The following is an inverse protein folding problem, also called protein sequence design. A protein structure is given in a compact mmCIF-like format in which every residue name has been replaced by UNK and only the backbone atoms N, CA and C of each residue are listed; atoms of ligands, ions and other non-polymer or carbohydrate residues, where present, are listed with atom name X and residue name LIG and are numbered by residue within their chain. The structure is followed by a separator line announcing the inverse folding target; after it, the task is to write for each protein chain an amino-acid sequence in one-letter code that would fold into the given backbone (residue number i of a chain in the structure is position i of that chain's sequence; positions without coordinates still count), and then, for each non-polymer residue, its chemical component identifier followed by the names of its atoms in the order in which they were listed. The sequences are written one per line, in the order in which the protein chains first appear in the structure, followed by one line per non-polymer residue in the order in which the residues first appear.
data_IF_218249628684
#
_entry.id   IF_218249628684
#
_cell.length_a   1.000
_cell.length_b   1.000
_cell.length_c   1.000
_cell.angle_alpha   90.00
_cell.angle_beta   90.00
_cell.angle_gamma   90.00
#
_symmetry.space_group_name_H-M   'P 1'
#
loop_
_entity.id
_entity.type
_entity.pdbx_description
1 polymer ?
#
# COMPACT_ATOMS: atom_id res chain seq x y z
N UNK A 1 -5.54 -2.38 19.07
CA UNK A 1 -6.03 -2.63 17.27
C UNK A 1 -4.29 -2.61 17.08
N UNK A 2 -3.80 -3.27 16.55
CA UNK A 2 -2.16 -3.51 15.54
C UNK A 2 -2.46 -2.34 14.67
N UNK A 3 -1.58 -1.78 14.61
CA UNK A 3 -1.84 -0.44 13.59
C UNK A 3 -0.14 -0.95 12.03
N UNK A 4 0.10 -2.36 12.81
CA UNK A 4 1.07 -2.65 11.60
C UNK A 4 0.85 -3.60 10.54
N UNK A 5 1.87 -2.95 8.91
CA UNK A 5 1.35 -3.94 7.90
C UNK A 5 2.71 -4.11 7.47
N UNK A 6 2.65 -4.93 6.03
CA UNK A 6 3.50 -5.03 5.31
C UNK A 6 3.55 -4.80 4.21
N UNK A 7 4.56 -4.58 3.42
CA UNK A 7 4.47 -4.45 2.03
C UNK A 7 5.52 -5.72 1.34
N UNK A 8 4.68 -6.44 0.21
CA UNK A 8 6.03 -7.78 -0.19
C UNK A 8 6.30 -6.98 -0.92
N UNK A 9 7.71 -7.73 -0.87
CA UNK A 9 8.58 -7.74 -1.95
C UNK A 9 8.52 -8.30 -3.53
N UNK A 10 8.89 -7.68 -4.24
CA UNK A 10 8.58 -8.02 -6.33
C UNK A 10 8.95 -9.42 -6.42
N UNK A 11 9.64 -10.47 -5.57
CA UNK A 11 9.52 -12.08 -5.84
C UNK A 11 9.02 -12.91 -4.56
N UNK A 12 8.12 -12.14 -4.22
CA UNK A 12 7.47 -12.98 -2.49
C UNK A 12 7.01 -14.39 -3.46
N UNK A 13 5.79 -14.09 -4.44
CA UNK A 13 5.15 -15.25 -5.37
C UNK A 13 5.68 -16.12 -5.60
N UNK A 14 7.44 -16.14 -6.14
CA UNK A 14 7.99 -17.00 -6.59
C UNK A 14 8.20 -18.21 -6.03
N UNK A 15 8.41 -18.42 -4.56
CA UNK A 15 8.91 -19.71 -3.70
C UNK A 15 8.41 -20.26 -2.78
N UNK A 16 7.74 -21.13 -2.44
CA UNK A 16 6.94 -21.67 -1.38
C UNK A 16 5.67 -20.91 -0.86
N UNK A 17 5.30 -19.88 -1.82
CA UNK A 17 3.94 -18.67 -0.95
C UNK A 17 3.07 -18.55 -0.60
N UNK A 18 2.39 -20.37 -0.84
CA UNK A 18 1.50 -20.36 0.30
C UNK A 18 1.99 -21.00 1.56
N UNK A 19 3.27 -20.99 2.03
CA UNK A 19 3.91 -21.46 3.52
C UNK A 19 4.06 -19.56 3.71
N UNK A 20 4.94 -18.93 2.92
CA UNK A 20 4.73 -17.48 3.62
C UNK A 20 3.56 -16.56 3.75
N UNK A 21 2.35 -17.44 2.81
CA UNK A 21 1.08 -16.60 3.58
C UNK A 21 0.27 -17.39 5.48
N UNK A 22 0.60 -18.95 4.76
CA UNK A 22 0.41 -19.32 6.29
C UNK A 22 1.37 -18.60 7.18
N UNK A 23 2.79 -18.33 6.97
CA UNK A 23 2.97 -17.35 8.50
C UNK A 23 2.34 -15.97 8.70
N UNK A 24 2.10 -15.54 7.10
CA UNK A 24 1.32 -14.08 7.91
C UNK A 24 -0.14 -14.10 8.51
N UNK A 25 -0.17 -14.94 8.18
CA UNK A 25 -2.23 -15.67 8.51
C UNK A 25 -2.07 -15.65 10.00
N UNK A 26 -0.57 -16.41 10.15
CA UNK A 26 -0.68 -16.40 11.96
C UNK A 26 0.54 -14.92 12.46
N UNK A 27 0.25 -13.86 11.50
CA UNK A 27 0.70 -12.64 12.19
C UNK A 27 -0.20 -11.08 12.78
N UNK A 28 -0.22 -10.73 13.70
CA UNK A 28 -0.88 -10.06 14.47
C UNK A 28 -0.70 -8.64 13.45
N UNK A 29 -1.08 -8.89 12.27
CA UNK A 29 -1.09 -7.48 11.39
C UNK A 29 -2.16 -7.14 10.85
N UNK A 30 -1.97 -5.70 10.81
CA UNK A 30 -3.56 -5.15 10.39
C UNK A 30 -3.74 -5.25 8.56
N UNK A 31 -2.67 -5.15 7.72
CA UNK A 31 -2.70 -5.39 6.33
C UNK A 31 -1.49 -5.97 5.46
N UNK A 32 -1.86 -6.50 4.37
CA UNK A 32 -1.07 -6.76 3.94
C UNK A 32 -0.82 -6.28 2.21
N UNK A 33 -0.01 -5.46 1.99
CA UNK A 33 -0.06 -4.50 0.61
C UNK A 33 1.01 -5.43 -0.33
N UNK A 34 0.55 -4.50 -1.78
CA UNK A 34 1.21 -5.27 -2.99
C UNK A 34 1.73 -3.65 -3.49
N UNK A 35 2.85 -3.81 -4.59
CA UNK A 35 2.91 -2.76 -5.43
C UNK A 35 2.61 -3.39 -6.74
N UNK A 36 3.10 -1.95 -7.25
CA UNK A 36 2.62 -2.41 -9.02
C UNK A 36 3.22 -1.39 -9.95
N UNK A 37 4.77 -2.05 -9.97
CA UNK A 37 6.03 -2.04 -10.64
C UNK A 37 6.05 -2.45 -12.31
N UNK A 38 6.85 -2.27 -12.87
CA UNK A 38 7.28 -2.97 -14.28
C UNK A 38 8.36 -3.75 -14.33
N UNK A 39 9.33 -3.52 -12.78
CA UNK A 39 10.36 -3.77 -12.76
C UNK A 39 10.57 -4.01 -11.11
N UNK A 40 11.21 -4.84 -10.74
CA UNK A 40 11.74 -5.11 -9.06
C UNK A 40 12.61 -3.54 -8.81
N UNK A 41 12.01 -3.21 -7.92
CA UNK A 41 12.83 -1.48 -7.31
C UNK A 41 13.81 -1.84 -6.19
N UNK A 42 14.10 -3.35 -6.09
CA UNK A 42 15.18 -3.58 -5.33
C UNK A 42 16.68 -4.20 -6.27
N UNK A 43 16.03 -4.92 -7.11
CA UNK A 43 17.09 -6.00 -7.56
C UNK A 43 16.36 -5.81 -9.14
N UNK A 44 16.80 -5.46 -9.76
CA UNK A 44 16.39 -5.34 -11.58
C UNK A 44 16.24 -6.76 -12.17
N UNK A 45 16.95 -7.70 -11.89
CA UNK A 45 17.05 -9.16 -12.55
C UNK A 45 16.27 -10.05 -11.41
N UNK A 46 15.51 -9.51 -10.88
CA UNK A 46 14.51 -10.26 -10.03
C UNK A 46 13.10 -10.27 -10.55
N UNK A 47 12.26 -11.24 -10.77
CA UNK A 47 11.00 -11.24 -11.32
C UNK A 47 10.39 -9.94 -9.83
N UNK A 48 9.03 -9.36 -10.80
CA UNK A 48 8.08 -8.65 -9.72
C UNK A 48 6.49 -9.25 -10.38
N UNK A 49 5.75 -9.56 -9.30
CA UNK A 49 4.67 -10.51 -9.68
C UNK A 49 3.41 -9.16 -10.67
N UNK A 50 2.61 -9.61 -11.33
CA UNK A 50 1.52 -8.80 -11.79
C UNK A 50 0.30 -8.50 -10.26
N UNK A 51 0.41 -7.22 -10.11
CA UNK A 51 -0.64 -6.86 -9.15
C UNK A 51 -2.01 -7.32 -8.91
N UNK A 52 -2.77 -7.86 -9.71
CA UNK A 52 -3.85 -8.38 -10.01
C UNK A 52 -3.85 -10.36 -9.73
N UNK A 53 -2.81 -10.71 -10.08
CA UNK A 53 -2.31 -12.22 -9.85
C UNK A 53 -2.32 -12.28 -8.01
N UNK A 54 -1.51 -11.28 -7.70
CA UNK A 54 -0.70 -11.39 -6.66
C UNK A 54 -1.63 -11.29 -5.45
N UNK A 55 -3.25 -10.05 -5.64
CA UNK A 55 -4.04 -9.70 -4.74
C UNK A 55 -5.08 -11.01 -4.92
N UNK A 56 -5.25 -11.63 -6.10
CA UNK A 56 -6.05 -13.01 -5.88
C UNK A 56 -5.62 -13.90 -5.21
N UNK A 57 -4.00 -14.75 -5.84
CA UNK A 57 -3.54 -15.33 -4.48
C UNK A 57 -3.72 -14.38 -3.10
N UNK A 58 -3.30 -14.24 -2.71
CA UNK A 58 -3.41 -13.39 -1.69
C UNK A 58 -4.98 -13.56 -1.06
N UNK A 59 -6.26 -12.97 -1.55
CA UNK A 59 -7.48 -13.17 -1.13
C UNK A 59 -7.62 -14.41 -0.94
N UNK A 60 -7.76 -15.34 -1.83
CA UNK A 60 -8.09 -16.95 -2.03
C UNK A 60 -7.69 -17.64 -0.76
N UNK A 61 -6.16 -17.36 -0.26
CA UNK A 61 -5.84 -18.17 1.09
C UNK A 61 -5.65 -17.00 2.50
N UNK A 62 -5.85 -15.97 2.37
CA UNK A 62 -6.17 -14.69 3.89
C UNK A 62 -6.95 -14.80 4.21
N UNK A 63 -6.93 -15.12 5.58
CA UNK A 63 -7.88 -15.71 6.72
C UNK A 63 -8.06 -14.12 7.29
N UNK A 64 -6.83 -13.43 8.04
CA UNK A 64 -6.67 -12.44 9.68
C UNK A 64 -5.88 -10.74 9.20
N UNK A 65 -5.82 -11.00 7.91
CA UNK A 65 -5.68 -9.25 7.50
C UNK A 65 -6.49 -9.07 6.43
N UNK A 66 -6.29 -7.51 6.20
CA UNK A 66 -6.85 -6.75 5.16
C UNK A 66 -6.15 -6.71 3.94
N UNK A 67 -6.23 -6.72 3.01
CA UNK A 67 -5.83 -6.37 1.98
C UNK A 67 -5.54 -5.10 1.20
N UNK A 68 -4.46 -4.64 0.73
CA UNK A 68 -4.29 -3.23 -0.51
C UNK A 68 -3.29 -3.70 -1.07
N UNK A 69 -3.26 -2.09 -1.92
CA UNK A 69 -1.94 -2.09 -2.87
C UNK A 69 -1.29 -0.63 -2.33
N UNK A 70 -0.50 -0.68 -2.54
CA UNK A 70 0.81 0.31 -2.28
C UNK A 70 2.14 0.85 -3.16
N UNK A 71 1.83 1.53 -3.97
CA UNK A 71 0.55 1.95 -4.99
C UNK A 71 0.08 0.93 -5.99
N UNK A 72 -1.83 1.13 -6.58
CA UNK A 72 -1.71 0.97 -7.98
C UNK A 72 -1.37 2.28 -8.67
N UNK A 73 -0.39 1.74 -9.81
CA UNK A 73 0.18 2.92 -10.66
C UNK A 73 -0.95 3.58 -11.75
N UNK A 74 -1.37 4.52 -11.22
CA UNK A 74 -2.68 5.04 -12.31
C UNK A 74 -1.74 5.40 -13.54
N UNK A 75 -0.83 5.19 -13.87
CA UNK A 75 -0.46 5.97 -15.56
C UNK A 75 0.30 4.49 -15.95
N UNK A 76 0.27 3.08 -15.46
CA UNK A 76 0.67 1.94 -16.08
C UNK A 76 -0.36 1.51 -16.77
N UNK A 77 -1.62 1.69 -16.97
CA UNK A 77 -2.42 1.21 -17.90
C UNK A 77 -3.58 1.92 -18.55
N UNK A 78 -4.23 1.71 -19.37
CA UNK A 78 -5.14 2.89 -19.89
C UNK A 78 -6.35 2.90 -19.18
N UNK A 79 -6.73 4.21 -18.85
CA UNK A 79 -8.38 4.61 -17.99
C UNK A 79 -9.55 3.33 -17.95
N UNK A 80 -9.81 2.90 -18.62
CA UNK A 80 -11.07 1.88 -18.80
C UNK A 80 -10.12 0.74 -18.25
N UNK A 81 -9.11 0.03 -18.74
CA UNK A 81 -8.64 -1.14 -18.22
C UNK A 81 -8.52 -0.37 -17.08
N UNK A 82 -7.45 0.20 -16.33
CA UNK A 82 -7.45 0.04 -14.94
C UNK A 82 -8.57 0.59 -14.14
N UNK A 83 -10.13 1.09 -14.22
CA UNK A 83 -10.92 0.85 -13.71
C UNK A 83 -11.63 -0.03 -13.78
N UNK A 84 -11.74 -1.31 -14.63
CA UNK A 84 -12.92 -2.35 -14.94
C UNK A 84 -12.01 -3.24 -14.88
N UNK A 85 -10.79 -3.56 -15.17
CA UNK A 85 -10.14 -4.74 -14.52
C UNK A 85 -9.30 -4.96 -13.47
N UNK A 86 -9.00 -3.72 -12.70
CA UNK A 86 -8.29 -3.20 -11.35
C UNK A 86 -9.48 -3.11 -10.42
N UNK A 87 -9.71 -1.57 -10.42
CA UNK A 87 -10.12 -1.22 -9.10
C UNK A 87 -11.74 -1.52 -8.87
N UNK A 88 -12.65 -1.94 -10.08
CA UNK A 88 -13.64 -2.55 -9.85
C UNK A 88 -13.82 -3.56 -9.22
N UNK A 89 -12.97 -4.27 -9.93
CA UNK A 89 -13.02 -5.64 -9.36
C UNK A 89 -12.39 -5.90 -7.82
N UNK A 90 -10.92 -5.25 -7.31
CA UNK A 90 -10.68 -5.11 -6.00
C UNK A 90 -11.54 -4.42 -5.13
N UNK A 91 -12.54 -3.72 -5.56
CA UNK A 91 -13.55 -2.98 -4.84
C UNK A 91 -14.38 -4.16 -4.05
N UNK A 92 -14.24 -5.29 -4.54
CA UNK A 92 -15.21 -6.42 -4.44
C UNK A 92 -14.85 -7.28 -3.11
N UNK A 93 -13.33 -7.15 -3.30
CA UNK A 93 -12.56 -7.50 -2.00
C UNK A 93 -13.40 -6.63 -0.49
N UNK A 94 -13.58 -7.26 0.41
CA UNK A 94 -13.87 -6.51 1.69
C UNK A 94 -13.21 -5.74 2.47
N UNK A 95 -13.15 -4.56 2.77
CA UNK A 95 -12.28 -3.98 3.58
C UNK A 95 -10.68 -3.77 2.55
N UNK A 96 -10.78 -3.48 1.51
CA UNK A 96 -9.73 -3.19 0.57
C UNK A 96 -9.24 -1.79 0.71
N UNK A 97 -7.62 -1.96 0.60
CA UNK A 97 -7.51 -0.40 1.20
C UNK A 97 -6.44 -0.08 -0.76
N UNK A 98 -7.20 0.92 -0.97
CA UNK A 98 -6.65 1.11 -2.12
C UNK A 98 -5.17 2.85 -2.02
N UNK A 99 -4.29 2.31 -2.51
CA UNK A 99 -2.97 2.99 -2.08
C UNK A 99 -2.97 3.44 -3.75
N UNK A 100 -3.22 4.59 -4.46
CA UNK A 100 -3.08 5.38 -5.73
C UNK A 100 -2.14 5.65 -5.74
N UNK A 101 -0.83 6.01 -7.00
CA UNK A 101 0.05 6.92 -6.78
C UNK A 101 0.28 7.00 -8.58
N UNK A 102 1.11 8.05 -8.98
CA UNK A 102 1.79 8.56 -10.35
C UNK A 102 2.41 7.28 -10.63
N UNK A 103 3.05 6.44 -10.42
CA UNK A 103 4.03 6.09 -10.39
C UNK A 103 5.35 6.22 -10.18
N UNK A 104 7.19 5.69 -10.31
CA UNK A 104 8.38 6.46 -10.02
C UNK A 104 9.18 6.15 -11.68
N UNK A 105 9.34 7.03 -12.25
CA UNK A 105 9.69 7.00 -13.75
C UNK A 105 11.02 5.43 -13.52
N UNK A 106 11.71 5.68 -12.91
CA UNK A 106 12.78 4.76 -12.31
C UNK A 106 12.42 3.65 -12.59
N UNK A 107 10.92 2.90 -12.39
CA UNK A 107 10.72 1.82 -12.43
C UNK A 107 9.61 1.65 -13.52
N UNK A 108 9.70 2.40 -14.39
CA UNK A 108 8.76 2.69 -15.12
C UNK A 108 8.81 2.77 -16.31
N UNK A 109 8.20 1.43 -17.55
CA UNK A 109 8.96 1.50 -19.11
C UNK A 109 8.39 3.07 -19.77
N UNK A 110 9.39 3.78 -19.81
CA UNK A 110 9.09 5.40 -20.40
C UNK A 110 8.18 5.47 -21.69
N UNK A 111 8.19 3.97 -22.22
CA UNK A 111 6.95 4.09 -23.71
C UNK A 111 5.99 3.72 -23.37
N UNK A 112 5.67 3.52 -21.87
CA UNK A 112 3.79 3.15 -21.93
C UNK A 112 3.70 3.87 -20.58
N UNK A 113 3.86 5.42 -20.12
CA UNK A 113 3.35 5.70 -19.47
C UNK A 113 1.37 6.31 -19.72
N UNK A 114 0.89 6.50 -19.52
CA UNK A 114 -0.63 6.89 -19.62
C UNK A 114 -0.51 8.23 -18.66
N UNK A 115 -1.88 8.88 -19.66
CA UNK A 115 -1.71 10.26 -19.15
C UNK A 115 -2.96 10.42 -18.58
N UNK A 116 -3.65 9.11 -17.59
CA UNK A 116 -4.40 9.37 -16.37
C UNK A 116 -4.41 10.29 -15.61
N UNK A 117 -5.79 10.85 -15.42
CA UNK A 117 -5.97 11.91 -13.92
C UNK A 117 -5.83 11.33 -12.92
N UNK A 118 -4.79 11.43 -11.77
CA UNK A 118 -5.18 10.97 -10.68
C UNK A 118 -6.39 11.18 -9.99
N UNK A 119 -6.60 12.44 -10.03
CA UNK A 119 -7.74 13.05 -9.25
C UNK A 119 -9.32 12.46 -9.87
N UNK A 120 -9.34 12.47 -11.13
CA UNK A 120 -10.66 11.90 -11.71
C UNK A 120 -11.03 10.29 -11.46
N UNK A 121 -9.94 9.72 -11.69
CA UNK A 121 -9.83 7.89 -10.91
C UNK A 121 -10.04 8.20 -9.34
N UNK A 122 -9.89 9.50 -8.38
CA UNK A 122 -10.29 9.18 -6.99
C UNK A 122 -11.69 9.40 -7.37
N UNK A 123 -12.07 10.58 -7.88
CA UNK A 123 -13.76 11.10 -7.93
C UNK A 123 -14.62 9.63 -8.37
N UNK A 124 -14.31 8.65 -9.61
CA UNK A 124 -14.94 7.72 -10.00
C UNK A 124 -14.44 6.38 -8.66
N UNK A 125 -14.04 6.44 -8.14
CA UNK A 125 -13.65 5.33 -6.98
C UNK A 125 -14.65 5.93 -5.78
N UNK A 126 -14.66 7.20 -5.76
CA UNK A 126 -16.04 7.81 -4.29
C UNK A 126 -16.96 7.75 -5.15
N UNK A 127 -17.46 7.93 -6.66
CA UNK A 127 -18.69 8.09 -7.05
C UNK A 127 -19.50 6.41 -7.11
N UNK A 128 -18.74 5.58 -6.92
CA UNK A 128 -19.09 4.01 -6.91
C UNK A 128 -19.79 3.67 -6.07
N UNK A 129 -20.67 2.66 -6.08
CA UNK A 129 -21.43 2.14 -5.24
C UNK A 129 -20.79 0.87 -5.08
N UNK A 130 -20.20 0.53 -3.97
CA UNK A 130 -19.34 -0.24 -3.30
C UNK A 130 -20.35 -1.47 -3.36
N UNK A 131 -20.29 -2.88 -3.60
CA UNK A 131 -21.59 -3.96 -3.22
C UNK A 131 -21.39 -4.24 -2.02
N UNK A 132 -22.51 -4.68 -1.38
CA UNK A 132 -22.47 -5.28 -0.30
C UNK A 132 -22.32 -4.08 0.90
N UNK A 133 -22.13 -2.91 0.48
CA UNK A 133 -21.64 -1.53 1.56
C UNK A 133 -19.96 -1.82 2.08
N UNK A 134 -19.31 -2.84 1.63
CA UNK A 134 -17.71 -2.52 1.51
C UNK A 134 -17.41 -1.22 1.55
N UNK A 135 -16.32 -1.09 2.46
CA UNK A 135 -15.49 0.31 2.91
C UNK A 135 -14.88 0.50 1.82
N UNK A 136 -14.69 1.17 0.87
CA UNK A 136 -13.48 1.52 0.23
C UNK A 136 -12.49 2.86 0.86
N UNK A 137 -11.58 2.08 1.01
CA UNK A 137 -10.36 3.50 1.78
C UNK A 137 -9.21 3.50 0.76
N UNK A 138 -9.23 5.20 0.06
CA UNK A 138 -8.35 5.28 -0.53
C UNK A 138 -7.16 6.10 0.18
N UNK A 139 -5.74 5.53 -0.56
CA UNK A 139 -4.64 6.22 0.27
C UNK A 139 -3.78 6.73 -0.97
N UNK A 140 -3.23 7.87 -0.74
CA UNK A 140 -2.51 8.61 -2.15
C UNK A 140 -1.09 8.19 -1.72
N UNK A 141 -0.06 7.63 -2.88
CA UNK A 141 1.21 7.02 -1.90
C UNK A 141 2.21 8.32 -2.53
N UNK A 142 3.21 8.97 -1.82
CA UNK A 142 4.41 9.64 -2.25
C UNK A 142 4.52 10.78 -1.03
N UNK A 143 5.40 11.68 -1.46
CA UNK A 143 6.07 13.04 -1.07
C UNK A 143 5.59 14.43 -1.02
N UNK A 144 4.92 14.27 -2.47
CA UNK A 144 4.86 15.76 -3.69
C UNK A 144 3.91 16.70 -2.62
N UNK A 145 3.91 17.74 -2.66
CA UNK A 145 2.63 18.55 -2.29
C UNK A 145 1.46 18.84 -2.89
N UNK A 146 1.63 18.34 -4.01
CA UNK A 146 0.32 17.45 -4.72
C UNK A 146 -0.60 16.82 -4.26
N UNK A 147 0.05 15.65 -4.01
CA UNK A 147 -1.15 14.84 -3.44
C UNK A 147 -1.17 14.80 -1.90
N UNK A 148 -0.70 15.65 -1.24
CA UNK A 148 -0.84 16.25 0.11
C UNK A 148 -2.21 16.81 0.01
N UNK A 149 -2.03 18.61 -1.27
CA UNK A 149 -3.33 19.06 -1.28
C UNK A 149 -4.25 18.18 -2.02
N UNK A 150 -4.48 16.56 -2.76
CA UNK A 150 -5.58 15.99 -2.92
C UNK A 150 -6.17 15.49 -1.99
N UNK A 151 -5.11 14.98 -1.45
CA UNK A 151 -5.79 14.16 -0.05
C UNK A 151 -6.45 14.91 0.98
N UNK A 152 -6.31 16.16 1.21
CA UNK A 152 -6.85 17.04 2.17
C UNK A 152 -8.15 17.03 1.51
N UNK A 153 -8.23 17.88 -0.04
CA UNK A 153 -9.44 18.23 -0.95
C UNK A 153 -10.35 16.85 -0.64
N UNK A 154 -10.33 15.62 -0.66
CA UNK A 154 -10.80 14.70 -0.63
C UNK A 154 -11.15 13.86 0.42
N UNK A 155 -10.70 14.48 1.51
CA UNK A 155 -10.34 13.33 2.79
C UNK A 155 -10.13 12.31 2.66
N UNK A 156 -9.19 11.81 1.96
CA UNK A 156 -8.39 10.79 2.52
C UNK A 156 -7.34 10.77 2.45
N UNK A 157 -6.74 9.37 2.48
CA UNK A 157 -5.55 8.87 3.53
C UNK A 157 -4.09 8.89 2.31
N UNK A 158 -2.96 9.47 3.21
CA UNK A 158 -1.78 9.53 2.59
C UNK A 158 -0.56 8.83 3.26
N UNK A 159 -0.09 7.89 2.20
CA UNK A 159 1.30 7.28 2.76
C UNK A 159 2.24 7.71 2.60
N UNK A 160 3.68 8.28 3.55
CA UNK A 160 4.58 8.43 3.33
C UNK A 160 5.59 7.40 3.18
N UNK A 161 6.38 7.14 2.49
CA UNK A 161 7.08 6.73 1.22
C UNK A 161 8.74 6.70 2.17
N UNK A 162 9.07 6.29 3.53
CA UNK A 162 10.36 6.66 4.12
C UNK A 162 10.42 7.95 4.25
N UNK A 163 11.27 9.29 4.88
CA UNK A 163 11.85 10.12 4.84
C UNK A 163 11.59 10.76 6.23
N UNK A 164 11.81 11.67 6.92
CA UNK A 164 12.40 12.23 8.31
C UNK A 164 11.10 12.10 9.19
N UNK A 165 10.70 11.69 10.22
CA UNK A 165 10.15 11.35 11.25
C UNK A 165 9.37 12.90 11.68
N UNK A 166 10.23 14.39 11.05
CA UNK A 166 9.41 15.56 11.67
C UNK A 166 8.58 15.66 10.00
N UNK A 167 8.40 15.21 8.89
CA UNK A 167 8.33 15.72 7.74
C UNK A 167 6.69 14.39 8.10
N UNK A 168 6.90 13.38 8.67
CA UNK A 168 5.51 12.94 8.63
C UNK A 168 4.51 13.52 9.73
N UNK A 169 5.46 14.14 11.01
CA UNK A 169 4.07 15.17 12.38
C UNK A 169 3.68 16.18 11.48
N UNK A 170 4.34 17.09 10.93
CA UNK A 170 4.12 18.22 9.97
C UNK A 170 2.36 17.81 9.11
N UNK A 171 3.01 16.63 8.38
CA UNK A 171 1.47 16.26 7.93
C UNK A 171 0.24 15.75 8.79
N UNK A 172 0.64 14.96 9.86
CA UNK A 172 -0.40 14.70 10.95
C UNK A 172 -0.99 16.14 11.03
N UNK A 173 0.15 17.30 11.57
CA UNK A 173 -0.78 18.18 11.67
C UNK A 173 -1.53 19.07 10.79
N UNK A 174 -1.49 18.95 9.99
CA UNK A 174 -2.05 19.34 8.83
C UNK A 174 -3.54 18.41 8.87
N UNK A 175 -3.27 17.36 8.81
CA UNK A 175 -4.65 16.51 8.19
C UNK A 175 -5.29 16.80 10.02
N UNK A 176 -4.87 17.06 11.17
CA UNK A 176 -5.68 17.80 12.38
C UNK A 176 -6.38 18.90 12.06
N UNK A 177 -5.57 20.10 11.84
CA UNK A 177 -6.08 20.94 11.20
C UNK A 177 -7.36 21.10 10.26
N UNK A 178 -7.29 20.34 9.48
CA UNK A 178 -8.23 20.17 8.39
C UNK A 178 -9.30 18.96 8.93
N UNK A 179 -9.30 18.53 10.09
CA UNK A 179 -10.51 18.08 10.59
C UNK A 179 -10.78 16.67 9.99
N UNK A 180 -9.71 16.02 9.48
CA UNK A 180 -9.29 14.59 8.74
C UNK A 180 -8.37 13.47 9.67
N UNK A 181 -8.90 12.90 9.97
CA UNK A 181 -8.56 11.56 11.10
C UNK A 181 -7.52 10.96 10.42
N UNK A 182 -6.44 11.64 11.44
CA UNK A 182 -5.00 11.31 11.51
C UNK A 182 -5.15 9.33 10.99
N UNK A 183 -5.49 8.57 11.57
CA UNK A 183 -5.99 7.33 11.54
C UNK A 183 -5.77 6.83 10.07
N UNK A 184 -5.85 8.16 8.77
CA UNK A 184 -5.55 7.70 7.61
C UNK A 184 -4.45 8.11 7.12
N UNK A 185 -3.38 8.36 7.63
CA UNK A 185 -1.88 8.45 7.62
C UNK A 185 -1.07 7.22 7.60
N UNK A 186 -0.63 6.29 6.65
CA UNK A 186 0.79 5.37 6.95
C UNK A 186 2.17 6.33 6.64
N UNK A 187 3.18 5.55 7.26
CA UNK A 187 4.41 5.33 7.38
C UNK A 187 4.76 4.35 6.92
N UNK A 188 5.74 4.19 5.69
CA UNK A 188 6.70 2.86 4.97
C UNK A 188 7.76 3.17 5.28
N UNK A 189 8.52 2.19 5.77
CA UNK A 189 9.96 2.07 6.05
C UNK A 189 10.17 0.96 5.79
N UNK A 190 11.68 0.93 5.61
CA UNK A 190 12.05 -0.24 5.13
C UNK A 190 13.20 -0.76 6.79
N UNK A 191 13.44 0.14 7.55
CA UNK A 191 13.65 -0.29 8.98
C UNK A 191 12.48 -1.18 9.59
N UNK A 192 12.82 -2.54 9.65
CA UNK A 192 12.00 -3.38 10.08
C UNK A 192 12.31 -3.25 11.64
N UNK A 193 12.96 -2.78 12.48
CA UNK A 193 12.92 -2.06 14.05
C UNK A 193 12.55 -0.92 14.44
N UNK A 194 12.14 -0.17 13.32
CA UNK A 194 11.14 0.60 13.67
C UNK A 194 9.90 0.86 14.31
N UNK A 195 9.80 1.11 15.61
CA UNK A 195 8.64 0.58 16.37
C UNK A 195 7.41 1.32 16.15
N UNK A 196 7.80 2.90 15.68
CA UNK A 196 6.46 3.98 15.82
C UNK A 196 6.00 4.49 16.64
N UNK A 197 6.99 4.31 17.82
CA UNK A 197 6.72 4.67 19.22
C UNK A 197 6.74 6.42 19.05
N UNK A 198 7.51 6.47 18.01
CA UNK A 198 7.69 8.50 18.46
C UNK A 198 6.73 9.00 17.28
N UNK A 199 5.96 7.91 17.12
CA UNK A 199 4.50 8.67 16.21
C UNK A 199 3.74 8.30 16.91
N UNK A 200 2.16 8.77 15.99
CA UNK A 200 0.89 8.66 17.41
C UNK A 200 0.63 7.14 17.08
N UNK A 201 0.27 6.74 17.60
CA UNK A 201 -0.42 5.15 18.08
C UNK A 201 -1.53 4.97 16.89
N UNK A 202 -2.17 5.88 16.36
CA UNK A 202 -3.18 5.77 15.36
C UNK A 202 -2.68 5.16 14.08
N UNK A 203 -1.34 6.20 13.63
CA UNK A 203 -0.72 5.93 13.24
C UNK A 203 -0.50 4.26 12.13
N UNK A 204 -0.80 4.14 10.91
CA UNK A 204 -0.15 2.73 10.65
C UNK A 204 0.97 2.76 9.65
N UNK A 205 1.77 1.81 10.47
CA UNK A 205 3.19 1.77 10.33
C UNK A 205 3.01 0.35 8.93
N UNK A 206 3.95 0.58 8.00
CA UNK A 206 4.11 -0.78 7.05
C UNK A 206 5.29 -0.85 6.73
N UNK A 207 5.79 -1.88 7.25
CA UNK A 207 7.13 -2.32 6.65
C UNK A 207 7.36 -3.10 5.45
N UNK A 208 8.35 -2.41 4.65
CA UNK A 208 8.80 -2.98 3.47
C UNK A 208 9.52 -3.97 3.40
N UNK A 209 9.20 -5.32 3.28
CA UNK A 209 9.97 -6.26 3.26
C UNK A 209 11.34 -6.31 2.02
N UNK A 210 12.10 -6.58 1.81
CA UNK A 210 13.48 -6.68 1.05
C UNK A 210 13.83 -7.88 0.49
N UNK A 211 14.30 -7.54 -0.83
CA UNK A 211 14.64 -8.37 -1.68
C UNK A 211 15.98 -9.25 -1.41
N UNK A 212 17.05 -8.62 -0.05
CA UNK A 212 18.07 -8.77 -0.16
C UNK A 212 18.27 -9.77 1.24
N UNK A 213 16.82 -9.98 1.68
CA UNK A 213 16.91 -10.94 3.16
C UNK A 213 16.07 -11.85 2.76
N UNK A 214 16.22 -13.30 3.96
CA UNK A 214 15.11 -14.60 3.59
C UNK A 214 14.05 -13.68 4.31
N UNK A 215 12.83 -13.94 3.70
CA UNK A 215 11.68 -13.98 4.32
C UNK A 215 11.45 -14.08 5.90
N UNK A 216 12.11 -15.25 6.37
CA UNK A 216 11.76 -15.88 7.52
C UNK A 216 12.44 -14.52 8.32
N UNK A 217 13.91 -14.29 8.34
CA UNK A 217 14.35 -13.13 8.69
C UNK A 217 14.02 -11.81 9.23
N UNK A 218 13.16 -11.63 8.14
CA UNK A 218 12.44 -10.24 8.40
C UNK A 218 11.57 -10.30 8.84
N UNK A 219 10.38 -11.99 8.75
CA UNK A 219 9.51 -11.72 10.17
C UNK A 219 9.77 -12.24 11.65
N UNK A 220 10.69 -12.65 11.48
CA UNK A 220 11.45 -12.53 12.75
C UNK A 220 11.96 -11.61 13.43
N UNK A 221 12.49 -10.51 12.73
CA UNK A 221 12.81 -8.86 13.05
C UNK A 221 11.67 -8.60 13.61
N UNK A 222 10.60 -8.34 12.42
CA UNK A 222 9.12 -7.71 13.00
C UNK A 222 8.48 -8.05 13.95
N UNK A 223 8.74 -9.84 14.17
CA UNK A 223 7.76 -10.22 15.74
C UNK A 223 8.53 -9.70 16.76
N UNK A 224 10.14 -9.70 16.69
CA UNK A 224 10.79 -9.24 17.78
C UNK A 224 10.74 -7.60 18.29
N UNK A 225 10.76 -6.84 17.57
CA UNK A 225 10.58 -5.26 17.68
C UNK A 225 9.60 -4.81 17.56
N UNK A 226 8.75 -5.13 16.72
CA UNK A 226 7.54 -4.37 16.20
C UNK A 226 6.33 -5.02 17.07
N UNK A 227 6.00 -6.17 17.18
CA UNK A 227 4.69 -6.77 17.21
C UNK A 227 4.63 -7.08 18.67
N UNK A 228 5.76 -6.87 19.97
CA UNK A 228 5.21 -6.75 21.27
C UNK A 228 5.23 -5.88 21.76
#
# INVERSE_FOLDING_TARGET
MNNKSLLLNGSFFEDEYLKKIDILNNLEIKSVYVFDHYQNPEIKSKPVYEIKEAINKLNEVNKNFELGCMVLNVRKRKKDTLLNDYIYQFMEIKNFNFGLGIGDEKYEKKNKIFKNNIEDIICKIQSHKTYDGNKVNIILGGNSKFLLDLCLKYSIGLNQWQGSLENIKNKIDLFKKANINESKISYCTKNLKFSGKELNENIEIIYALSENKTFKDQIDDIGKYCLN
#
